data_IF_245112479894
#
_entry.id   IF_245112479894
#
_cell.length_a   1.000
_cell.length_b   1.000
_cell.length_c   1.000
_cell.angle_alpha   90.00
_cell.angle_beta   90.00
_cell.angle_gamma   90.00
#
_symmetry.space_group_name_H-M   'P 1'
#
loop_
_entity.id
_entity.type
_entity.pdbx_description
1 polymer ?
#
# COMPACT_ATOMS: atom_id res chain seq x y z
N UNK A 1 2.28 -11.63 4.92
CA UNK A 1 2.97 -11.15 3.07
C UNK A 1 1.65 -12.02 2.37
N UNK A 2 1.84 -11.50 0.91
CA UNK A 2 0.59 -12.06 0.00
C UNK A 2 0.27 -13.22 -0.39
N UNK A 3 1.71 -13.92 -0.69
CA UNK A 3 1.72 -14.74 -1.26
C UNK A 3 0.71 -15.64 -1.52
N UNK A 4 0.03 -16.35 -0.50
CA UNK A 4 -1.15 -17.13 -0.51
C UNK A 4 -2.19 -16.66 -0.83
N UNK A 5 -2.18 -15.10 -1.39
CA UNK A 5 -3.89 -15.01 -2.22
C UNK A 5 -3.39 -14.39 -3.38
N UNK A 6 -2.22 -13.77 -3.89
CA UNK A 6 -1.61 -13.26 -5.09
C UNK A 6 -0.79 -13.81 -5.29
N UNK A 7 -0.50 -14.34 -7.07
CA UNK A 7 0.24 -14.90 -7.74
C UNK A 7 1.46 -13.61 -7.97
N UNK A 8 2.90 -13.80 -7.74
CA UNK A 8 3.51 -12.79 -7.85
C UNK A 8 3.87 -12.67 -9.56
N UNK A 9 4.09 -11.34 -10.18
CA UNK A 9 4.11 -10.82 -11.17
C UNK A 9 5.93 -11.52 -11.72
N UNK A 10 5.91 -11.64 -13.13
CA UNK A 10 7.03 -11.66 -13.89
C UNK A 10 8.62 -10.68 -13.54
N UNK A 11 9.33 -11.07 -12.78
CA UNK A 11 10.66 -10.45 -12.16
C UNK A 11 10.80 -9.77 -13.05
N UNK A 12 11.51 -10.44 -14.68
CA UNK A 12 12.39 -10.02 -15.89
C UNK A 12 11.58 -8.52 -16.44
N UNK A 13 10.38 -9.25 -16.73
CA UNK A 13 9.50 -8.52 -17.65
C UNK A 13 8.65 -7.27 -17.11
N UNK A 14 8.28 -7.13 -15.93
CA UNK A 14 7.38 -5.98 -14.96
C UNK A 14 8.16 -6.21 -13.99
N UNK A 15 8.67 -6.48 -12.71
CA UNK A 15 9.04 -6.30 -11.87
C UNK A 15 10.32 -5.35 -11.62
N UNK A 16 11.43 -5.95 -12.76
CA UNK A 16 12.19 -5.34 -12.86
C UNK A 16 12.53 -3.29 -13.65
N UNK A 17 11.79 -3.65 -14.52
CA UNK A 17 11.78 -2.49 -15.52
C UNK A 17 11.10 -1.30 -14.51
N UNK A 18 9.90 -2.05 -13.97
CA UNK A 18 9.42 -0.81 -12.82
C UNK A 18 10.27 -0.21 -11.34
N UNK A 19 11.03 -1.12 -11.08
CA UNK A 19 11.91 -0.33 -10.12
C UNK A 19 12.97 0.18 -10.65
N UNK A 20 13.45 -0.50 -11.64
CA UNK A 20 14.32 0.86 -12.69
C UNK A 20 14.12 2.09 -12.80
N UNK A 21 12.58 2.23 -13.30
CA UNK A 21 11.94 3.33 -13.64
C UNK A 21 12.00 4.18 -12.41
N UNK A 22 11.76 3.51 -11.57
CA UNK A 22 11.25 4.67 -9.98
C UNK A 22 12.59 4.98 -9.58
N UNK A 23 13.63 4.33 -9.18
CA UNK A 23 14.93 4.36 -8.54
C UNK A 23 15.41 5.88 -9.20
N UNK A 24 15.86 6.33 -8.21
CA UNK A 24 16.08 7.90 -8.08
C UNK A 24 15.07 8.69 -8.36
N UNK A 25 13.87 8.39 -8.66
CA UNK A 25 12.63 9.22 -8.40
C UNK A 25 12.38 9.43 -7.16
N UNK A 26 12.20 11.50 -6.84
CA UNK A 26 11.15 12.01 -5.31
C UNK A 26 10.16 11.09 -5.58
N UNK A 27 9.63 10.55 -4.38
CA UNK A 27 8.12 10.05 -4.45
C UNK A 27 7.41 10.70 -2.85
N UNK A 28 6.30 11.00 -3.08
CA UNK A 28 5.53 11.44 -1.81
C UNK A 28 5.13 10.36 -0.92
N UNK A 29 6.17 9.99 0.79
CA UNK A 29 5.80 9.41 1.07
C UNK A 29 4.55 9.78 2.37
N UNK A 30 3.50 8.82 2.49
CA UNK A 30 2.49 8.45 3.27
C UNK A 30 2.33 7.45 3.77
N UNK A 31 2.16 7.32 5.39
CA UNK A 31 1.99 6.25 6.27
C UNK A 31 0.73 5.18 5.65
N UNK A 32 -0.24 6.13 5.40
CA UNK A 32 -1.97 5.67 4.76
C UNK A 32 -1.99 4.48 3.66
N UNK A 33 -1.29 5.41 2.61
CA UNK A 33 -1.21 5.36 1.09
C UNK A 33 -0.51 5.02 0.50
N UNK A 34 0.64 5.10 0.93
CA UNK A 34 1.95 5.59 0.28
C UNK A 34 3.43 5.16 0.52
N UNK A 35 3.60 4.11 1.61
CA UNK A 35 4.65 3.32 2.22
C UNK A 35 5.29 2.66 1.76
N UNK A 36 6.39 1.80 2.29
CA UNK A 36 7.19 1.06 1.63
C UNK A 36 6.73 -0.47 1.39
N UNK A 37 5.77 -0.85 1.94
CA UNK A 37 4.90 -1.93 1.84
C UNK A 37 4.04 -2.08 0.94
N UNK A 38 3.47 -0.74 0.40
CA UNK A 38 2.57 -0.34 -0.36
C UNK A 38 2.80 -0.49 -2.09
N UNK A 39 4.26 0.17 -1.83
CA UNK A 39 5.51 -0.14 -3.02
C UNK A 39 5.82 -1.71 -3.45
N UNK A 40 6.03 -2.04 -2.36
CA UNK A 40 6.53 -3.50 -2.45
C UNK A 40 5.75 -4.44 -3.26
N UNK A 41 4.47 -4.62 -2.18
CA UNK A 41 3.06 -5.23 -2.64
C UNK A 41 2.62 -4.64 -4.11
N UNK A 42 2.84 -3.40 -4.43
CA UNK A 42 2.67 -3.29 -5.86
C UNK A 42 3.41 -3.63 -7.23
N UNK A 43 4.82 -3.62 -6.57
CA UNK A 43 5.97 -4.26 -7.50
C UNK A 43 5.69 -5.75 -7.66
N UNK A 44 5.74 -6.11 -6.69
CA UNK A 44 5.35 -7.81 -6.63
C UNK A 44 4.27 -8.34 -7.22
N UNK A 45 3.48 -8.01 -6.51
CA UNK A 45 1.47 -8.74 -6.89
C UNK A 45 0.67 -7.85 -7.89
N UNK A 46 0.99 -6.33 -8.10
CA UNK A 46 0.46 -5.35 -9.05
C UNK A 46 -0.58 -4.66 -7.70
N UNK A 47 -1.06 -4.74 -6.60
CA UNK A 47 -1.65 -4.34 -5.67
C UNK A 47 -1.17 -3.55 -4.48
N UNK A 48 -1.52 -2.31 -4.28
CA UNK A 48 -0.89 -1.68 -3.10
C UNK A 48 -1.66 -2.32 -1.71
N UNK A 49 -1.14 -2.44 -1.14
CA UNK A 49 -1.21 -2.98 -0.11
C UNK A 49 -0.38 -3.26 0.92
N UNK A 50 -0.86 -2.25 2.48
CA UNK A 50 0.63 -2.33 3.77
C UNK A 50 -0.42 -3.50 5.15
N UNK A 51 0.24 -4.42 5.23
CA UNK A 51 -0.57 -5.23 6.98
C UNK A 51 -0.34 -4.32 7.66
N UNK A 52 0.77 -3.20 7.74
CA UNK A 52 1.04 -2.51 8.72
C UNK A 52 -0.21 -1.11 9.05
N UNK A 53 -1.31 -0.89 7.89
CA UNK A 53 -1.60 -0.14 7.64
C UNK A 53 -3.30 -0.27 8.09
N UNK A 54 -3.48 -2.17 7.93
CA UNK A 54 -4.93 -2.43 8.47
C UNK A 54 -4.56 -2.90 10.20
N UNK A 55 -3.59 -2.50 10.59
CA UNK A 55 -3.51 -2.26 12.23
C UNK A 55 -3.94 -0.60 12.41
N UNK A 56 -3.53 -0.03 11.88
CA UNK A 56 -3.73 1.57 12.40
C UNK A 56 -5.23 1.77 11.79
N UNK A 57 -6.06 1.36 10.83
CA UNK A 57 -7.20 1.25 10.21
C UNK A 57 -8.17 0.67 11.59
N UNK A 58 -7.84 -0.77 12.08
CA UNK A 58 -8.74 -1.20 13.08
C UNK A 58 -8.99 -0.07 14.40
N UNK A 59 -7.96 0.58 14.46
CA UNK A 59 -7.75 1.39 15.74
C UNK A 59 -8.35 3.03 15.27
N UNK A 60 -8.44 3.64 14.16
CA UNK A 60 -8.80 4.97 13.78
C UNK A 60 -9.82 4.75 13.15
N UNK A 61 -10.39 3.70 12.44
CA UNK A 61 -12.09 3.86 11.48
C UNK A 61 -13.10 3.73 12.93
N UNK A 62 -13.14 3.37 14.22
CA UNK A 62 -14.39 3.59 14.99
C UNK A 62 -14.62 5.53 15.34
N UNK A 63 -13.29 5.90 15.25
CA UNK A 63 -13.18 7.43 15.97
C UNK A 63 -13.56 8.18 14.62
N UNK A 64 -13.50 8.12 13.46
CA UNK A 64 -13.93 8.34 12.14
C UNK A 64 -14.96 8.22 11.69
N UNK A 65 -15.41 7.00 12.05
CA UNK A 65 -16.68 6.90 11.31
C UNK A 65 -18.00 7.17 12.57
N UNK A 66 -17.04 7.76 13.65
CA UNK A 66 -18.09 8.35 14.78
C UNK A 66 -18.31 9.64 14.43
N UNK A 67 -17.55 10.08 13.52
CA UNK A 67 -17.24 12.12 12.97
C UNK A 67 -17.91 12.12 11.87
N UNK A 68 -18.17 11.14 11.11
CA UNK A 68 -18.95 10.96 9.98
C UNK A 68 -20.45 10.92 9.96
N UNK A 69 -20.91 10.00 11.30
CA UNK A 69 -22.03 9.88 11.47
C UNK A 69 -22.79 11.23 12.52
N UNK A 70 -22.11 11.53 13.08
CA UNK A 70 -22.23 12.85 13.64
C UNK A 70 -22.22 14.52 12.59
N UNK A 71 -21.68 14.27 11.40
CA UNK A 71 -21.64 15.06 10.62
C UNK A 71 -20.29 16.13 10.83
N UNK A 72 -19.62 15.94 11.82
CA UNK A 72 -18.44 16.96 12.19
C UNK A 72 -17.02 16.65 11.76
N UNK A 73 -17.46 16.46 10.16
CA UNK A 73 -16.05 16.21 9.35
C UNK A 73 -16.91 16.13 7.83
#
# INVERSE_FOLDING_TARGET
>A
MLDGSHSPRDFHSVVKPAIEDMLGRDVTFDILFHNSEHQATLFRYGVKKSQQIELVYKHIMPSWKKLFEEKKL
#
